data_IF_106730725677
#
_entry.id   IF_106730725677
#
_cell.length_a   1.000
_cell.length_b   1.000
_cell.length_c   1.000
_cell.angle_alpha   90.00
_cell.angle_beta   90.00
_cell.angle_gamma   90.00
#
_symmetry.space_group_name_H-M   'P 1'
#
loop_
_entity.id
_entity.type
_entity.pdbx_description
1 polymer ?
#
# COMPACT_ATOMS: atom_id res chain seq x y z
N UNK A 1 4.70 5.94 2.24
CA UNK A 1 4.38 4.91 2.14
C UNK A 1 5.47 4.19 1.86
N UNK A 2 6.21 3.74 2.25
CA UNK A 2 7.69 2.90 2.33
C UNK A 2 7.69 1.65 1.29
N UNK A 3 7.12 0.73 1.54
CA UNK A 3 7.07 -0.09 1.01
C UNK A 3 5.71 -0.44 0.65
N UNK A 4 5.61 -0.58 -0.81
CA UNK A 4 4.21 -0.98 -1.38
C UNK A 4 4.29 -2.37 -2.42
N UNK A 5 3.49 -3.59 -1.96
CA UNK A 5 3.57 -4.49 -3.49
C UNK A 5 2.03 -5.01 -3.12
N UNK A 6 1.68 -5.97 -4.32
CA UNK A 6 0.71 -6.03 -4.49
C UNK A 6 -0.11 -6.82 -3.55
N UNK A 7 0.57 -7.67 -2.80
CA UNK A 7 -0.34 -7.89 -1.31
C UNK A 7 -0.40 -7.11 -0.03
N UNK A 8 0.30 -6.06 -0.21
CA UNK A 8 0.75 -5.27 1.28
C UNK A 8 1.29 -3.90 0.92
N UNK A 9 1.08 -3.39 2.24
CA UNK A 9 2.00 -2.16 2.78
C UNK A 9 2.52 -2.10 3.69
N UNK A 10 3.69 -1.45 4.11
CA UNK A 10 4.58 -0.58 5.06
C UNK A 10 4.19 0.74 5.65
N UNK A 11 3.18 1.35 6.27
CA UNK A 11 2.99 2.64 6.68
C UNK A 11 3.50 3.02 8.17
N UNK A 12 4.20 4.41 8.41
CA UNK A 12 4.11 5.14 9.08
C UNK A 12 2.57 5.61 10.44
N UNK A 13 2.63 5.08 10.87
CA UNK A 13 1.09 6.21 11.65
C UNK A 13 1.42 6.66 12.51
N UNK A 14 0.51 7.95 12.70
CA UNK A 14 0.17 9.16 14.16
C UNK A 14 0.51 8.33 15.07
N UNK A 15 -0.82 7.53 15.31
CA UNK A 15 -1.39 6.68 16.19
C UNK A 15 -1.06 4.92 15.87
N UNK A 16 -0.77 4.64 17.27
CA UNK A 16 -0.78 3.12 17.33
C UNK A 16 -2.33 2.17 16.68
N UNK A 17 -1.53 1.65 15.99
CA UNK A 17 -3.10 0.76 14.98
C UNK A 17 -2.75 -0.72 16.02
N UNK A 18 -4.15 -1.14 15.56
CA UNK A 18 -3.83 -2.42 16.78
C UNK A 18 -4.22 -3.64 15.78
N UNK A 19 -3.35 -4.41 16.21
CA UNK A 19 -2.93 -6.10 15.46
C UNK A 19 -3.98 -6.72 15.40
N UNK A 20 -4.33 -7.36 13.96
CA UNK A 20 -5.51 -7.96 13.16
C UNK A 20 -6.58 -6.80 12.96
N UNK A 21 -6.47 -5.83 13.49
CA UNK A 21 -7.95 -4.88 12.91
C UNK A 21 -7.64 -4.58 11.56
N UNK A 22 -9.29 -4.82 11.26
CA UNK A 22 -9.28 -4.14 9.53
C UNK A 22 -9.39 -2.49 9.63
N UNK A 23 -8.80 -2.06 8.42
CA UNK A 23 -8.55 -0.58 8.64
C UNK A 23 -9.33 -0.08 6.92
N UNK A 24 -9.86 0.59 6.94
CA UNK A 24 -9.58 1.30 5.41
C UNK A 24 -8.13 1.90 5.22
N UNK A 25 -7.52 1.52 3.67
CA UNK A 25 -6.97 2.83 3.37
C UNK A 25 -7.37 3.07 1.73
N UNK A 26 -6.92 4.63 1.76
CA UNK A 26 -6.50 4.62 0.60
C UNK A 26 -5.25 5.97 0.34
N UNK A 27 -4.86 5.42 -1.32
CA UNK A 27 -3.70 6.52 -1.34
C UNK A 27 -3.98 6.94 -2.66
N UNK A 28 -3.08 7.90 -3.31
CA UNK A 28 -3.29 8.42 -4.93
C UNK A 28 -1.78 7.72 -4.98
N UNK A 29 -1.70 7.47 -6.26
CA UNK A 29 -1.15 6.70 -7.69
C UNK A 29 -0.41 7.91 -8.09
N UNK A 30 0.85 8.21 -8.36
CA UNK A 30 1.35 8.88 -8.96
C UNK A 30 1.08 9.42 -10.17
N UNK A 31 0.54 8.38 -11.10
CA UNK A 31 -0.50 8.79 -11.87
C UNK A 31 -2.08 9.20 -12.00
N UNK A 32 -2.28 9.41 -10.93
CA UNK A 32 -3.98 10.83 -10.54
C UNK A 32 -5.16 9.48 -10.06
N UNK A 33 -4.22 7.97 -10.05
CA UNK A 33 -5.45 6.99 -9.89
C UNK A 33 -5.57 6.83 -8.31
N UNK A 34 -6.89 7.04 -8.19
CA UNK A 34 -7.09 6.51 -6.17
C UNK A 34 -7.15 5.17 -6.26
N UNK A 35 -6.38 4.86 -5.12
CA UNK A 35 -6.60 3.48 -5.06
C UNK A 35 -6.81 3.43 -3.30
N UNK A 36 -8.34 2.44 -3.21
CA UNK A 36 -9.00 2.34 -1.85
C UNK A 36 -9.39 1.06 -1.72
N UNK A 37 -9.87 0.47 -0.22
CA UNK A 37 -10.43 -0.59 0.07
C UNK A 37 -10.07 -0.93 1.91
N UNK A 38 -10.05 -2.24 1.89
CA UNK A 38 -9.79 -2.88 3.33
C UNK A 38 -8.48 -3.33 3.30
N UNK A 39 -7.64 -2.95 4.98
CA UNK A 39 -6.74 -3.82 4.88
C UNK A 39 -6.67 -4.29 5.95
N UNK A 40 -5.71 -5.30 6.53
CA UNK A 40 -5.61 -5.93 7.86
C UNK A 40 -4.33 -5.58 8.62
N UNK A 41 -3.94 -4.97 9.34
CA UNK A 41 -2.86 -5.00 10.12
C UNK A 41 -2.33 -6.61 10.35
N UNK A 42 -1.33 -6.54 9.79
CA UNK A 42 -0.12 -7.61 10.21
C UNK A 42 0.53 -7.43 11.38
N UNK A 43 1.28 -6.68 11.11
CA UNK A 43 2.11 -6.27 12.50
C UNK A 43 2.59 -4.64 13.03
N UNK A 44 2.96 -4.28 14.14
CA UNK A 44 2.62 -3.12 14.54
C UNK A 44 4.18 -2.98 15.28
N UNK A 45 5.25 -1.74 15.18
CA UNK A 45 6.42 -2.14 16.00
C UNK A 45 6.34 -0.33 17.12
N UNK A 46 7.46 -0.56 17.64
CA UNK A 46 7.70 0.78 18.51
C UNK A 46 8.02 2.01 17.77
N UNK A 47 8.19 2.18 16.76
CA UNK A 47 8.88 3.48 15.90
C UNK A 47 7.87 3.70 15.12
N UNK A 48 6.52 3.51 15.82
CA UNK A 48 5.17 3.52 14.59
C UNK A 48 5.38 3.11 13.38
N UNK A 49 5.51 2.76 13.30
CA UNK A 49 5.20 1.51 11.81
C UNK A 49 4.08 0.39 12.14
N UNK A 50 3.54 0.33 10.78
CA UNK A 50 2.53 -0.82 10.57
C UNK A 50 2.89 -1.32 9.11
N UNK A 51 2.02 -2.69 8.97
CA UNK A 51 2.43 -3.51 8.07
C UNK A 51 1.11 -3.87 7.53
N UNK A 52 0.14 -3.55 6.40
CA UNK A 52 -1.27 -3.93 5.92
C UNK A 52 -1.12 -4.87 5.24
N UNK A 53 -1.53 -5.66 5.23
CA UNK A 53 -2.19 -7.15 4.23
C UNK A 53 -2.94 -5.96 3.40
N UNK A 54 -3.43 -6.36 2.30
CA UNK A 54 -4.75 -5.44 1.56
C UNK A 54 -5.52 -6.65 1.12
N UNK A 55 -6.61 -6.91 1.70
CA UNK A 55 -7.75 -7.84 1.58
C UNK A 55 -9.07 -7.61 0.39
N UNK A 56 -9.03 -6.26 0.60
CA UNK A 56 -10.59 -6.11 -0.55
C UNK A 56 -9.76 -4.78 -1.10
N UNK A 57 -9.96 -4.21 -2.48
CA UNK A 57 -9.83 -3.00 -3.21
C UNK A 57 -11.25 -2.65 -3.75
N UNK A 58 -11.73 -0.98 -3.66
CA UNK A 58 -12.76 -0.88 -4.23
C UNK A 58 -12.83 -0.58 -5.50
N UNK A 59 -13.83 -0.71 -6.20
CA UNK A 59 -13.48 -1.01 -7.56
C UNK A 59 -12.48 -1.00 -8.54
N UNK A 60 -11.79 -0.27 -9.41
CA UNK A 60 -10.67 -0.95 -10.52
C UNK A 60 -9.63 -0.49 -9.50
N UNK A 61 -9.42 -1.05 -8.11
CA UNK A 61 -8.33 -0.19 -7.09
C UNK A 61 -6.98 -1.13 -7.27
N UNK A 62 -7.49 -2.33 -7.72
CA UNK A 62 -6.57 -3.59 -7.82
C UNK A 62 -5.73 -2.84 -9.29
N UNK A 63 -6.65 -3.24 -9.67
CA UNK A 63 -6.29 -2.61 -11.50
C UNK A 63 -4.81 -1.82 -11.92
N UNK A 64 -5.15 -1.01 -10.97
CA UNK A 64 -4.93 0.70 -11.03
C UNK A 64 -3.25 0.20 -10.35
N UNK A 65 -3.86 -0.42 -9.42
CA UNK A 65 -2.32 -0.82 -8.30
C UNK A 65 -1.39 -1.65 -9.24
N UNK A 66 -1.88 -2.59 -9.99
CA UNK A 66 -1.21 -3.60 -10.32
C UNK A 66 -0.35 -2.98 -12.20
N UNK A 67 -1.08 -2.17 -11.82
CA UNK A 67 -0.74 -1.46 -13.70
C UNK A 67 0.71 -0.21 -13.09
N UNK A 68 0.23 0.25 -11.67
CA UNK A 68 1.48 1.37 -11.10
C UNK A 68 2.31 0.43 -11.03
N UNK A 69 2.25 -0.48 -9.95
CA UNK A 69 3.84 -1.49 -9.92
C UNK A 69 4.67 -1.56 -11.19
N UNK A 70 3.90 -2.06 -11.84
CA UNK A 70 4.45 -2.58 -13.45
C UNK A 70 5.09 -1.59 -14.30
N UNK A 71 4.58 -0.46 -13.95
CA UNK A 71 5.29 1.46 -14.53
C UNK A 71 6.58 1.46 -13.82
N UNK A 72 6.45 1.17 -12.05
CA UNK A 72 7.66 1.81 -10.84
C UNK A 72 9.03 0.76 -11.51
N UNK A 73 8.40 -0.45 -11.87
CA UNK A 73 9.40 -1.55 -12.06
C UNK A 73 10.66 -0.94 -13.26
N UNK A 74 9.54 -0.66 -14.79
CA UNK A 74 10.14 -0.18 -15.92
C UNK A 74 10.61 0.75 -15.41
N UNK A 75 10.72 2.06 -14.84
CA UNK A 75 11.04 3.17 -14.44
C UNK A 75 12.37 2.90 -13.55
N UNK A 76 12.89 2.14 -12.37
CA UNK A 76 13.53 2.19 -11.58
C UNK A 76 14.78 0.58 -12.24
N UNK A 77 13.88 0.03 -13.60
CA UNK A 77 14.77 -0.49 -14.59
C UNK A 77 15.84 0.19 -15.44
N UNK A 78 15.36 1.31 -16.03
CA UNK A 78 15.55 2.48 -17.23
C UNK A 78 16.80 3.48 -16.23
N UNK A 79 16.30 3.59 -14.44
CA UNK A 79 17.50 4.22 -14.29
C UNK A 79 19.11 3.81 -13.76
N UNK A 80 18.83 2.52 -14.07
CA UNK A 80 20.25 1.40 -13.55
C UNK A 80 21.02 0.49 -14.62
N UNK A 81 20.77 1.48 -16.07
CA UNK A 81 21.72 1.46 -17.46
C UNK A 81 21.47 2.83 -17.58
#
# INVERSE_FOLDING_TARGET
>A
MTDLSEGGMAVRTVQALRHSSIIDFAFDSSSGAGVSGKGQVAWINTEGMAGIVLQTFDENGREHLEAWLAAQEQIGVKNRL
#
